data_IF_046225812401
#
_entry.id   IF_046225812401
#
_cell.length_a   1.000
_cell.length_b   1.000
_cell.length_c   1.000
_cell.angle_alpha   90.00
_cell.angle_beta   90.00
_cell.angle_gamma   90.00
#
_symmetry.space_group_name_H-M   'P 1'
#
loop_
_entity.id
_entity.type
_entity.pdbx_description
1 polymer ?
#
# COMPACT_ATOMS: atom_id res chain seq x y z
N UNK A 1 -3.35 -0.21 14.45
CA UNK A 1 -1.55 0.56 14.44
C UNK A 1 -1.03 1.12 15.43
N UNK A 2 0.09 2.09 15.63
CA UNK A 2 0.51 2.21 17.33
C UNK A 2 0.13 3.88 16.50
N UNK A 3 0.62 4.91 17.84
CA UNK A 3 0.35 6.23 17.60
C UNK A 3 1.38 6.70 16.38
N UNK A 4 2.22 6.45 15.99
CA UNK A 4 3.31 7.24 15.17
C UNK A 4 2.89 6.61 13.49
N UNK A 5 2.12 5.71 13.22
CA UNK A 5 1.63 4.77 12.23
C UNK A 5 0.09 5.67 11.83
N UNK A 6 -0.27 5.79 12.67
CA UNK A 6 -1.97 6.96 12.93
C UNK A 6 -1.01 8.21 12.27
N UNK A 7 -0.51 8.70 12.66
CA UNK A 7 0.60 9.90 12.25
C UNK A 7 1.02 10.08 11.13
N UNK A 8 1.98 9.26 10.58
CA UNK A 8 2.35 8.88 9.27
C UNK A 8 0.71 8.71 8.19
N UNK A 9 -0.28 7.74 8.49
CA UNK A 9 -1.30 7.92 7.80
C UNK A 9 -2.14 9.33 7.81
N UNK A 10 -2.45 9.91 8.92
CA UNK A 10 -3.16 11.24 8.50
C UNK A 10 -2.30 12.54 7.85
N UNK A 11 -0.78 12.17 7.77
CA UNK A 11 0.12 13.45 7.04
C UNK A 11 0.11 12.43 5.39
N UNK A 12 -0.27 11.10 5.13
CA UNK A 12 -0.61 11.02 3.91
C UNK A 12 -1.81 11.65 3.32
N UNK A 13 -2.94 11.19 4.28
CA UNK A 13 -4.25 11.99 4.22
C UNK A 13 -4.47 13.75 3.30
N UNK A 14 -3.73 14.18 4.13
CA UNK A 14 -3.16 15.47 4.30
C UNK A 14 -3.03 15.80 2.74
N UNK A 15 -1.85 14.99 2.62
CA UNK A 15 -0.77 15.13 0.47
C UNK A 15 -2.08 15.01 0.27
N UNK A 16 -2.79 14.24 -0.13
CA UNK A 16 -3.53 13.54 -0.95
C UNK A 16 -4.95 14.47 -1.54
N UNK A 17 -5.28 15.30 -0.25
CA UNK A 17 -6.00 15.91 0.09
C UNK A 17 -5.67 17.27 -0.77
N UNK A 18 -4.76 17.78 -0.51
CA UNK A 18 -4.10 18.88 -1.17
C UNK A 18 -3.36 18.82 -2.43
N UNK A 19 -3.61 17.38 -2.74
CA UNK A 19 -2.70 17.16 -4.31
C UNK A 19 -1.17 17.42 -4.40
N UNK A 20 -0.75 17.04 -3.38
CA UNK A 20 0.61 17.06 -3.23
C UNK A 20 1.40 15.46 -3.15
N UNK A 21 2.35 15.35 -3.81
CA UNK A 21 2.77 13.87 -3.60
C UNK A 21 3.91 14.04 -1.80
N UNK A 22 4.01 12.76 -1.51
CA UNK A 22 5.09 12.66 -0.45
C UNK A 22 5.90 11.28 -0.70
N UNK A 23 6.88 11.80 0.36
CA UNK A 23 8.23 10.96 0.43
C UNK A 23 8.20 10.20 2.05
N UNK A 24 7.35 9.10 2.18
CA UNK A 24 7.30 8.39 3.57
C UNK A 24 8.81 7.52 4.11
N UNK A 25 9.66 8.42 4.79
CA UNK A 25 10.76 8.28 5.02
C UNK A 25 11.35 7.67 6.42
N UNK A 26 10.51 7.28 6.95
CA UNK A 26 10.21 6.36 8.36
C UNK A 26 11.69 5.64 8.37
N UNK A 27 12.13 5.40 9.47
CA UNK A 27 12.96 4.08 10.07
C UNK A 27 12.42 2.64 9.27
N UNK A 28 13.52 2.12 8.98
CA UNK A 28 13.38 0.85 8.58
C UNK A 28 12.79 0.36 9.71
N UNK A 29 11.70 -1.20 9.42
CA UNK A 29 10.92 -1.39 10.74
C UNK A 29 10.14 -0.95 11.46
N UNK A 30 9.40 0.18 11.02
CA UNK A 30 8.23 1.42 11.72
C UNK A 30 7.19 1.16 10.77
N UNK A 31 7.00 -0.17 9.76
CA UNK A 31 6.31 -0.64 9.07
C UNK A 31 5.33 0.40 8.48
N UNK A 32 6.37 0.99 7.45
CA UNK A 32 5.75 1.73 6.36
C UNK A 32 4.63 0.96 5.38
N UNK A 33 4.59 -0.68 5.23
CA UNK A 33 3.75 -1.28 4.27
C UNK A 33 2.81 -1.31 4.77
N UNK A 34 2.29 -1.31 6.52
CA UNK A 34 1.23 -1.24 7.07
C UNK A 34 0.46 0.01 7.13
N UNK A 35 1.88 1.27 7.18
CA UNK A 35 0.77 2.58 6.38
C UNK A 35 0.34 2.55 4.83
N UNK A 36 0.67 1.95 4.19
CA UNK A 36 0.72 2.25 3.06
C UNK A 36 -0.59 1.60 2.72
N UNK A 37 -0.86 0.54 3.47
CA UNK A 37 -2.03 -0.53 2.82
C UNK A 37 -3.14 0.15 3.78
N UNK A 38 -2.60 0.76 4.81
CA UNK A 38 -4.19 1.56 5.73
C UNK A 38 -4.14 2.67 4.57
N UNK A 39 -3.50 3.11 4.17
CA UNK A 39 -4.25 4.41 3.44
C UNK A 39 -4.56 4.02 2.08
N UNK A 40 -4.35 3.10 1.21
CA UNK A 40 -4.91 2.43 0.39
C UNK A 40 -6.78 1.85 0.56
N UNK A 41 -6.14 1.15 1.72
CA UNK A 41 -7.99 0.90 2.68
C UNK A 41 -8.66 2.37 2.65
N UNK A 42 -8.00 3.23 3.61
CA UNK A 42 -8.70 4.36 3.58
C UNK A 42 -9.44 4.99 2.40
N UNK A 43 -8.76 4.97 1.19
CA UNK A 43 -9.66 5.49 -0.51
C UNK A 43 -10.34 4.47 -0.85
N UNK A 44 -10.17 3.27 -0.46
CA UNK A 44 -11.53 2.33 -1.15
C UNK A 44 -12.66 2.64 -0.23
N UNK A 45 -12.59 2.35 1.25
CA UNK A 45 -14.05 2.05 2.01
C UNK A 45 -14.13 3.55 2.87
N UNK A 46 -13.40 4.88 2.83
CA UNK A 46 -13.83 6.00 3.55
C UNK A 46 -14.11 6.88 2.16
N UNK A 47 -13.58 7.22 1.43
CA UNK A 47 -13.29 8.17 0.44
C UNK A 47 -14.13 7.37 -0.84
N UNK A 48 -14.40 6.64 -0.59
CA UNK A 48 -15.71 5.56 -1.83
C UNK A 48 -14.32 5.71 -3.29
N UNK A 49 -13.68 5.87 -3.37
CA UNK A 49 -12.21 5.78 -4.13
C UNK A 49 -11.59 4.67 -4.80
N UNK A 50 -11.91 3.80 -5.35
CA UNK A 50 -11.91 2.61 -5.65
C UNK A 50 -10.82 2.72 -6.80
N UNK A 51 -9.71 2.74 -6.94
CA UNK A 51 -8.50 2.91 -7.95
C UNK A 51 -7.86 2.16 -8.05
N UNK A 52 -7.35 1.32 -9.35
CA UNK A 52 -6.04 0.65 -9.52
C UNK A 52 -5.30 1.46 -8.78
N UNK A 53 -4.01 0.51 -8.21
CA UNK A 53 -2.67 1.05 -7.27
C UNK A 53 -1.85 0.35 -7.84
N UNK A 54 -0.75 0.30 -8.18
CA UNK A 54 0.64 -0.12 -8.40
C UNK A 54 1.83 0.23 -7.40
N UNK A 55 1.86 -0.50 -6.26
CA UNK A 55 3.33 -0.91 -6.23
C UNK A 55 4.44 -1.40 -6.24
N UNK A 56 5.94 -0.84 -6.15
CA UNK A 56 6.99 -1.63 -7.03
C UNK A 56 7.39 -1.54 -5.73
N UNK A 57 8.23 -2.77 -6.14
CA UNK A 57 9.17 -2.95 -4.89
C UNK A 57 10.22 -4.19 -5.48
N UNK A 58 11.11 -4.75 -4.75
CA UNK A 58 11.92 -5.48 -5.04
C UNK A 58 11.52 -6.63 -5.30
N UNK A 59 11.63 -7.78 -5.91
CA UNK A 59 11.40 -9.36 -6.33
C UNK A 59 11.17 -9.87 -5.05
N UNK A 60 12.13 -9.69 -4.01
CA UNK A 60 12.48 -10.81 -2.50
C UNK A 60 11.28 -9.75 -1.87
N UNK A 61 10.34 -8.69 -1.95
CA UNK A 61 9.94 -8.32 -0.88
C UNK A 61 8.10 -8.29 -1.32
N UNK A 62 8.32 -9.20 -2.44
CA UNK A 62 6.83 -8.81 -3.19
C UNK A 62 5.89 -10.20 -2.48
N UNK A 63 6.35 -11.61 -1.84
CA UNK A 63 5.40 -12.28 -0.93
C UNK A 63 4.74 -11.35 0.08
N UNK A 64 6.21 -10.70 0.83
CA UNK A 64 5.82 -10.08 2.10
C UNK A 64 4.65 -9.09 1.55
N UNK A 65 4.95 -8.64 0.78
CA UNK A 65 3.38 -7.39 0.68
C UNK A 65 1.55 -8.50 0.58
N UNK A 66 1.83 -9.17 -0.65
CA UNK A 66 0.88 -9.85 -0.77
C UNK A 66 0.47 -10.32 0.72
N UNK A 67 0.95 -11.05 1.86
CA UNK A 67 0.49 -11.45 3.04
C UNK A 67 0.39 -10.13 3.48
N UNK A 68 0.73 -9.31 3.44
CA UNK A 68 0.48 -7.93 4.52
C UNK A 68 -0.98 -7.52 4.13
N UNK A 69 -0.91 -7.70 2.46
CA UNK A 69 -2.45 -6.90 1.68
C UNK A 69 -3.31 -8.45 2.02
N UNK A 70 -3.45 -9.22 2.39
CA UNK A 70 -4.12 -10.55 3.01
C UNK A 70 -4.31 -10.18 4.09
N UNK A 71 -3.64 -10.09 4.99
CA UNK A 71 -3.76 -9.61 6.43
C UNK A 71 -4.52 -8.46 6.82
N UNK A 72 -4.04 -7.29 6.53
CA UNK A 72 -4.89 -6.12 6.92
C UNK A 72 -5.67 -5.38 6.39
N UNK A 73 -6.14 -5.96 4.79
CA UNK A 73 -7.24 -5.43 4.08
C UNK A 73 -7.51 -6.69 3.50
N UNK A 74 -7.67 -7.53 3.39
CA UNK A 74 -8.29 -8.57 2.80
C UNK A 74 -9.40 -8.48 1.75
N UNK A 75 -10.33 -7.62 1.84
CA UNK A 75 -10.85 -6.68 0.52
C UNK A 75 -10.39 -6.23 -0.85
N UNK A 76 -9.04 -5.86 -0.35
CA UNK A 76 -8.39 -5.13 -1.67
C UNK A 76 -7.52 -6.81 -2.38
N UNK A 77 -8.14 -6.64 -3.95
CA UNK A 77 -7.66 -7.54 -4.93
C UNK A 77 -6.31 -7.03 -4.74
N UNK A 78 -5.21 -8.37 -4.56
CA UNK A 78 -4.15 -8.01 -5.00
C UNK A 78 -3.32 -9.28 -6.16
N UNK A 79 -2.72 -8.40 -7.34
CA UNK A 79 -2.22 -9.21 -8.37
C UNK A 79 -0.80 -8.97 -8.58
N UNK A 80 -0.10 -10.38 -8.16
CA UNK A 80 1.44 -10.02 -8.64
C UNK A 80 1.67 -10.85 -9.81
N UNK A 81 2.60 -9.06 -10.66
CA UNK A 81 3.21 -9.24 -11.95
C UNK A 81 4.44 -10.19 -11.86
N UNK A 82 4.99 -11.46 -11.60
CA UNK A 82 5.82 -12.60 -12.06
C UNK A 82 5.42 -13.45 -12.75
N UNK A 83 6.54 -13.68 -13.29
CA UNK A 83 6.80 -15.08 -14.01
C UNK A 83 7.93 -15.12 -15.23
N UNK A 84 7.77 -15.76 -16.35
CA UNK A 84 8.63 -15.21 -17.96
C UNK A 84 7.48 -14.45 -18.64
N UNK A 85 7.75 -14.16 -19.96
CA UNK A 85 7.00 -13.42 -20.56
C UNK A 85 5.74 -14.26 -20.67
N UNK A 86 5.40 -15.65 -21.04
CA UNK A 86 4.21 -16.77 -21.27
C UNK A 86 3.28 -16.09 -20.21
N UNK A 87 3.40 -16.04 -18.74
CA UNK A 87 3.14 -16.35 -18.00
C UNK A 87 2.44 -14.73 -17.41
N UNK A 88 2.78 -13.80 -18.24
CA UNK A 88 2.61 -12.58 -18.11
C UNK A 88 1.88 -12.07 -18.73
N UNK A 89 1.68 -12.69 -19.89
CA UNK A 89 0.51 -12.59 -21.05
C UNK A 89 -0.79 -13.01 -20.40
N UNK A 90 -0.97 -14.46 -19.98
CA UNK A 90 -2.37 -15.24 -19.50
C UNK A 90 -2.72 -14.39 -17.94
#
# INVERSE_FOLDING_TARGET
>A
MRDYQIRGLNWMIALLENGINGILADEMGLGKTLQTISFIGYLKHYKNMPSPHLVICPKSTLPNWVNEFNRWCPSIIVVQLIGDQETRVS
#
